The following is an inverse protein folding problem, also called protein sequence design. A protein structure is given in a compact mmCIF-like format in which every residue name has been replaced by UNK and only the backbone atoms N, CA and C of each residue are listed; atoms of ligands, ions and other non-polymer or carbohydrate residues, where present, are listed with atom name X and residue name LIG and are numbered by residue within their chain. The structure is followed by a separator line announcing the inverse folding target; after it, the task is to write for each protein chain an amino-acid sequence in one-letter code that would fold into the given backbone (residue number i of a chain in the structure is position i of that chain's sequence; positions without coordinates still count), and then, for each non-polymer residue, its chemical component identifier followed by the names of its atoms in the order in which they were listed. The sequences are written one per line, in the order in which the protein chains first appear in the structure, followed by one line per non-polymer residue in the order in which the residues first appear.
data_IF_429602847259
#
_entry.id   IF_429602847259
#
_cell.length_a   1.000
_cell.length_b   1.000
_cell.length_c   1.000
_cell.angle_alpha   90.00
_cell.angle_beta   90.00
_cell.angle_gamma   90.00
#
_symmetry.space_group_name_H-M   'P 1'
#
loop_
_entity.id
_entity.type
_entity.pdbx_description
1 polymer ?
#
# COMPACT_ATOMS: atom_id res chain seq x y z
N UNK A 1 -1.46 -14.83 30.69
CA UNK A 1 -0.35 -13.41 29.95
C UNK A 1 -0.60 -13.91 28.87
N UNK A 2 -1.81 -13.23 28.13
CA UNK A 2 -2.01 -13.41 26.33
C UNK A 2 -0.86 -12.15 26.17
N UNK A 3 0.08 -13.22 25.18
CA UNK A 3 0.99 -11.87 24.43
C UNK A 3 0.23 -11.39 22.77
N UNK A 4 -0.84 -10.20 23.50
CA UNK A 4 -1.04 -9.68 22.14
C UNK A 4 0.19 -9.25 20.98
N UNK A 5 -0.19 -10.08 20.19
CA UNK A 5 0.66 -9.69 18.98
C UNK A 5 0.62 -8.76 18.53
N UNK A 6 0.82 -7.29 18.72
CA UNK A 6 0.94 -5.76 17.89
C UNK A 6 1.44 -6.02 17.21
N UNK A 7 0.34 -6.17 15.80
CA UNK A 7 0.58 -6.59 14.39
C UNK A 7 0.75 -5.08 13.76
N UNK A 8 0.09 -4.09 14.60
CA UNK A 8 1.03 -2.82 14.27
C UNK A 8 2.60 -2.31 14.03
N UNK A 9 3.09 -3.21 15.27
CA UNK A 9 4.35 -3.17 15.46
C UNK A 9 5.52 -4.45 13.87
N UNK A 10 4.54 -4.88 13.03
CA UNK A 10 5.01 -6.54 12.61
C UNK A 10 5.20 -5.86 10.77
N UNK A 11 4.79 -4.45 10.91
CA UNK A 11 4.85 -3.77 9.27
C UNK A 11 6.08 -4.19 8.98
N UNK A 12 6.95 -4.84 7.75
CA UNK A 12 7.86 -5.02 7.25
C UNK A 12 8.11 -3.90 6.32
N UNK A 13 9.54 -3.64 6.61
CA UNK A 13 10.08 -2.45 5.53
C UNK A 13 10.50 -2.92 4.32
N UNK A 14 10.38 -2.16 3.54
CA UNK A 14 11.05 -2.50 2.59
C UNK A 14 11.77 -1.01 1.56
N UNK A 15 12.79 -1.59 1.10
CA UNK A 15 13.51 -0.53 0.09
C UNK A 15 13.09 0.02 -0.91
N UNK A 16 11.93 0.72 -1.69
CA UNK A 16 11.72 1.18 -2.76
C UNK A 16 12.66 1.79 -3.78
N UNK A 17 12.95 1.61 -4.61
CA UNK A 17 13.69 2.19 -5.80
C UNK A 17 12.43 3.08 -6.87
N UNK A 18 12.33 4.29 -6.79
CA UNK A 18 11.35 5.40 -7.71
C UNK A 18 12.24 5.92 -8.78
N UNK A 19 11.40 6.29 -9.77
CA UNK A 19 12.11 7.00 -10.60
C UNK A 19 11.77 8.45 -9.78
N UNK A 20 12.55 9.60 -10.25
CA UNK A 20 11.87 10.64 -9.45
C UNK A 20 10.96 11.52 -10.11
N UNK A 21 10.48 11.44 -11.22
CA UNK A 21 9.16 11.90 -11.75
C UNK A 21 8.11 11.24 -11.29
N UNK A 22 7.99 9.66 -10.74
CA UNK A 22 6.79 8.53 -10.36
C UNK A 22 6.87 9.38 -8.79
N UNK A 23 8.49 9.48 -8.42
CA UNK A 23 8.38 9.95 -7.20
C UNK A 23 7.49 11.12 -6.50
N UNK A 24 7.42 11.85 -7.41
CA UNK A 24 6.98 13.44 -7.38
C UNK A 24 5.37 13.60 -7.44
N UNK A 25 5.19 12.50 -8.48
CA UNK A 25 3.68 12.46 -8.90
C UNK A 25 2.81 11.91 -7.37
N UNK A 26 3.20 10.50 -6.74
CA UNK A 26 2.88 9.93 -5.76
C UNK A 26 2.89 10.98 -4.49
N UNK A 27 3.92 11.88 -4.38
CA UNK A 27 3.64 13.01 -3.08
C UNK A 27 2.71 14.16 -3.67
N UNK A 28 2.61 14.35 -4.63
CA UNK A 28 1.71 15.39 -5.09
C UNK A 28 -0.05 14.75 -4.77
N UNK A 29 -0.20 13.01 -5.20
CA UNK A 29 -1.27 12.79 -4.88
C UNK A 29 -1.61 12.49 -3.39
N UNK A 30 -0.28 12.26 -3.01
CA UNK A 30 -0.88 12.15 -0.91
C UNK A 30 -1.11 13.09 -0.79
N UNK A 31 -0.10 14.36 -0.93
CA UNK A 31 -0.49 15.72 -0.39
C UNK A 31 -2.34 16.38 -0.72
N UNK A 32 -2.48 15.79 -2.31
CA UNK A 32 -4.05 15.85 -2.41
C UNK A 32 -5.35 15.74 -1.57
N UNK A 33 -4.92 14.30 -0.92
CA UNK A 33 -5.30 12.90 0.01
C UNK A 33 -5.35 12.91 1.28
N UNK A 34 -4.67 14.36 1.54
CA UNK A 34 -3.91 14.77 3.30
C UNK A 34 -2.97 13.40 3.55
N UNK A 35 -2.45 12.79 2.72
CA UNK A 35 -1.92 11.27 3.44
C UNK A 35 0.02 11.43 3.28
N UNK A 36 0.30 10.68 4.35
CA UNK A 36 1.74 10.94 4.26
C UNK A 36 2.14 9.93 2.93
N UNK A 37 3.03 10.08 2.34
CA UNK A 37 3.48 9.48 0.97
C UNK A 37 3.63 7.49 1.03
N UNK A 38 3.98 6.99 2.51
CA UNK A 38 4.07 6.01 3.46
C UNK A 38 2.78 5.44 3.28
N UNK A 39 1.59 6.14 3.51
CA UNK A 39 0.37 5.60 3.65
C UNK A 39 -0.42 5.59 2.60
N UNK A 40 0.42 6.53 1.24
CA UNK A 40 -0.01 6.38 -0.02
C UNK A 40 0.61 5.59 -0.73
N UNK A 41 1.31 4.89 -0.66
CA UNK A 41 1.81 3.85 -1.24
C UNK A 41 1.12 2.02 -0.57
N UNK A 42 0.78 2.54 0.31
CA UNK A 42 0.51 1.21 1.10
C UNK A 42 -0.96 1.11 0.82
N UNK A 43 -1.99 2.29 0.66
CA UNK A 43 -3.17 2.14 -0.11
C UNK A 43 -3.37 1.40 -1.80
N UNK A 44 -1.82 2.57 -2.41
CA UNK A 44 -1.97 1.94 -3.99
C UNK A 44 -1.82 0.01 -4.15
N UNK A 45 -1.14 -0.52 -3.32
CA UNK A 45 -0.52 -1.67 -3.02
C UNK A 45 -1.69 -2.44 -2.70
N UNK A 46 -2.56 -2.47 -1.71
CA UNK A 46 -3.83 -2.88 -1.25
C UNK A 46 -4.60 -2.90 -2.02
N UNK A 47 -4.70 -1.96 -2.54
CA UNK A 47 -6.05 -1.76 -3.73
C UNK A 47 -5.66 -2.80 -5.11
N UNK A 48 -4.45 -2.63 -5.30
CA UNK A 48 -3.91 -3.40 -6.30
C UNK A 48 -3.58 -4.76 -6.07
N UNK A 49 -3.66 -4.86 -4.82
CA UNK A 49 -3.53 -6.65 -4.84
C UNK A 49 -5.31 -7.61 -4.25
N UNK A 50 -6.11 -6.24 -3.96
CA UNK A 50 -7.56 -6.52 -3.92
C UNK A 50 -7.99 -6.30 -5.18
N UNK A 51 -7.69 -5.99 -5.98
CA UNK A 51 -8.45 -5.85 -7.29
C UNK A 51 -7.73 -7.29 -8.31
N UNK A 52 -6.80 -7.32 -8.02
CA UNK A 52 -5.98 -8.97 -8.72
C UNK A 52 -6.90 -10.34 -8.26
N UNK A 53 -6.98 -9.83 -6.48
CA UNK A 53 -8.10 -11.08 -5.76
C UNK A 53 -8.88 -10.91 -6.72
N UNK A 54 -9.56 -10.30 -7.09
CA UNK A 54 -10.96 -10.04 -7.38
C UNK A 54 -11.26 -10.37 -8.75
N UNK A 55 -9.88 -10.29 -9.60
CA UNK A 55 -10.35 -10.70 -10.80
C UNK A 55 -10.16 -12.44 -11.03
N UNK A 56 -8.82 -12.76 -10.16
CA UNK A 56 -9.29 -14.35 -10.30
C UNK A 56 -10.88 -14.97 -9.66
N UNK A 57 -10.89 -14.73 -8.68
CA UNK A 57 -12.08 -15.11 -8.16
C UNK A 57 -13.29 -14.72 -9.40
N UNK A 58 -13.24 -13.84 -10.12
CA UNK A 58 -14.81 -13.51 -11.10
C UNK A 58 -14.02 -15.07 -12.89
N UNK A 59 -13.04 -15.62 -12.93
CA UNK A 59 -12.53 -16.27 -13.50
C UNK A 59 -12.94 -17.99 -13.33
N UNK A 60 -13.43 -18.00 -11.99
CA UNK A 60 -13.94 -19.80 -11.64
C UNK A 60 -15.92 -19.72 -11.70
N UNK A 61 -16.06 -18.81 -12.20
CA UNK A 61 -17.75 -18.56 -12.63
C UNK A 61 -18.03 -18.79 -13.76
#
# INVERSE_FOLDING_TARGET
MEKTDNTENNKKQVLLRLSPSLWKELVSWAADDFRSLNGQIEYLLTECVRKRKKTIDNKDV
#
